data_IF_993602256118
#
_entry.id   IF_993602256118
#
_cell.length_a   1.000
_cell.length_b   1.000
_cell.length_c   1.000
_cell.angle_alpha   90.00
_cell.angle_beta   90.00
_cell.angle_gamma   90.00
#
_symmetry.space_group_name_H-M   'P 1'
#
loop_
_entity.id
_entity.type
_entity.pdbx_description
1 polymer ?
#
# COMPACT_ATOMS: atom_id res chain seq x y z
N UNK A 1 -15.16 -4.95 -2.57
CA UNK A 1 -13.77 -5.11 -2.14
C UNK A 1 -13.05 -6.55 -2.33
N UNK A 2 -12.00 -6.22 -3.34
CA UNK A 2 -11.54 -7.77 -3.73
C UNK A 2 -10.46 -7.43 -2.84
N UNK A 3 -9.96 -8.64 -2.20
CA UNK A 3 -8.70 -8.99 -1.23
C UNK A 3 -8.04 -9.28 -2.54
N UNK A 4 -6.48 -8.30 -2.48
CA UNK A 4 -5.55 -8.20 -2.93
C UNK A 4 -4.44 -9.06 -2.54
N UNK A 5 -4.09 -10.17 -2.97
CA UNK A 5 -3.63 -11.19 -2.21
C UNK A 5 -2.35 -11.12 -1.82
N UNK A 6 -1.50 -10.95 -1.27
CA UNK A 6 -0.34 -10.56 -0.51
C UNK A 6 0.62 -11.54 -1.45
N UNK A 7 0.44 -12.44 -1.95
CA UNK A 7 0.81 -13.81 -2.69
C UNK A 7 1.88 -13.30 -3.70
N UNK A 8 1.49 -12.41 -4.79
CA UNK A 8 2.02 -11.87 -6.08
C UNK A 8 3.39 -10.94 -5.33
N UNK A 9 3.90 -10.71 -4.40
CA UNK A 9 4.34 -9.47 -4.16
C UNK A 9 6.35 -10.62 -4.08
N UNK A 10 5.65 -11.62 -3.37
CA UNK A 10 7.02 -12.67 -3.52
C UNK A 10 7.54 -13.13 -4.45
N UNK A 11 7.00 -13.06 -5.64
CA UNK A 11 7.06 -13.61 -6.84
C UNK A 11 8.48 -13.03 -7.92
N UNK A 12 8.58 -11.43 -7.56
CA UNK A 12 9.54 -10.85 -8.52
C UNK A 12 11.14 -10.85 -7.31
N UNK A 13 10.92 -11.71 -6.61
CA UNK A 13 12.44 -11.73 -5.59
C UNK A 13 13.49 -12.84 -6.10
N UNK A 14 13.32 -13.66 -7.09
CA UNK A 14 14.02 -14.98 -7.15
C UNK A 14 14.66 -14.81 -8.56
N UNK A 15 14.36 -13.89 -9.19
CA UNK A 15 15.09 -14.27 -10.50
C UNK A 15 16.86 -12.80 -10.54
N UNK A 16 17.30 -12.93 -9.80
CA UNK A 16 18.58 -12.01 -9.65
C UNK A 16 19.27 -13.05 -8.97
N UNK A 17 19.69 -14.17 -9.39
CA UNK A 17 20.63 -15.41 -8.65
C UNK A 17 21.39 -15.83 -10.19
N UNK A 18 22.93 -15.58 -9.81
CA UNK A 18 23.75 -16.16 -10.63
C UNK A 18 23.64 -15.82 -12.34
N UNK A 19 24.46 -14.32 -12.05
CA UNK A 19 25.88 -14.06 -12.93
C UNK A 19 26.83 -14.86 -12.06
N UNK A 20 27.34 -16.06 -12.04
CA UNK A 20 28.70 -16.68 -11.97
C UNK A 20 29.63 -15.89 -12.38
N UNK A 21 30.60 -15.72 -12.27
CA UNK A 21 31.64 -15.11 -13.12
C UNK A 21 32.12 -16.08 -13.94
N UNK A 22 32.03 -16.40 -15.24
CA UNK A 22 32.60 -17.19 -16.38
C UNK A 22 33.86 -16.76 -16.44
N UNK A 23 35.06 -17.55 -15.34
CA UNK A 23 36.32 -17.53 -15.84
C UNK A 23 36.61 -17.53 -17.10
N UNK A 24 37.02 -17.14 -18.07
CA UNK A 24 37.36 -16.94 -19.28
C UNK A 24 38.51 -17.17 -18.97
N UNK A 25 38.97 -18.94 -19.38
CA UNK A 25 39.93 -20.08 -19.94
C UNK A 25 40.83 -18.81 -21.07
N UNK A 26 41.83 -18.11 -20.84
CA UNK A 26 42.81 -17.56 -21.58
C UNK A 26 43.25 -18.34 -22.26
N UNK A 27 42.78 -18.85 -23.46
CA UNK A 27 43.80 -19.60 -24.84
C UNK A 27 44.24 -18.61 -25.58
N UNK A 28 45.54 -18.36 -25.06
CA UNK A 28 46.34 -17.79 -25.95
C UNK A 28 46.61 -18.60 -27.48
N UNK A 29 45.86 -18.45 -28.22
CA UNK A 29 46.33 -18.31 -29.54
C UNK A 29 47.17 -17.41 -30.26
N UNK A 30 48.44 -17.64 -30.73
CA UNK A 30 49.52 -16.81 -31.22
C UNK A 30 49.43 -16.15 -32.36
N UNK A 31 48.85 -16.85 -33.15
CA UNK A 31 49.12 -16.48 -34.39
C UNK A 31 47.84 -14.88 -34.95
N UNK A 32 47.09 -14.92 -34.09
CA UNK A 32 46.20 -12.80 -33.69
C UNK A 32 46.69 -12.08 -33.54
N UNK A 33 48.18 -11.74 -33.09
CA UNK A 33 48.67 -10.52 -32.59
C UNK A 33 48.84 -9.12 -33.51
N UNK A 34 48.49 -9.38 -34.34
CA UNK A 34 49.33 -8.41 -35.10
C UNK A 34 47.85 -7.66 -35.86
N UNK A 35 46.96 -7.75 -35.88
CA UNK A 35 45.51 -7.00 -36.24
C UNK A 35 44.76 -6.45 -34.92
N UNK A 36 44.80 -6.93 -33.69
CA UNK A 36 43.78 -6.78 -32.76
C UNK A 36 44.46 -4.88 -32.42
N UNK A 37 43.10 -4.37 -32.13
CA UNK A 37 43.58 -3.05 -31.73
C UNK A 37 43.68 -1.97 -33.51
N UNK A 38 43.99 -2.54 -34.38
CA UNK A 38 44.14 -1.82 -35.39
C UNK A 38 43.05 -1.18 -36.23
N UNK A 39 43.14 0.02 -36.66
CA UNK A 39 42.02 0.37 -37.58
C UNK A 39 40.92 -0.61 -38.43
N UNK A 40 39.96 -0.65 -38.40
CA UNK A 40 39.24 -0.99 -39.59
C UNK A 40 38.23 -0.04 -40.13
N UNK A 41 37.42 -0.35 -41.56
CA UNK A 41 36.90 0.57 -42.30
C UNK A 41 34.97 0.96 -41.81
N UNK A 42 34.74 -0.44 -41.30
CA UNK A 42 33.25 -0.70 -41.20
C UNK A 42 32.62 -1.74 -40.11
N UNK A 43 31.43 -1.32 -39.47
CA UNK A 43 31.08 -2.10 -38.66
C UNK A 43 30.66 -3.56 -38.88
N UNK A 44 30.92 -4.59 -37.73
CA UNK A 44 30.32 -6.19 -37.87
C UNK A 44 31.24 -6.56 -39.31
N UNK A 45 32.21 -5.93 -39.86
CA UNK A 45 32.93 -6.99 -40.68
C UNK A 45 33.76 -8.31 -40.17
N UNK A 46 34.34 -9.38 -40.93
CA UNK A 46 34.88 -10.27 -40.37
C UNK A 46 36.41 -10.51 -41.17
N UNK A 47 37.09 -10.49 -40.47
CA UNK A 47 38.27 -11.05 -41.34
C UNK A 47 39.46 -11.94 -40.49
N UNK A 48 39.91 -12.71 -40.99
CA UNK A 48 40.53 -14.03 -40.42
C UNK A 48 40.66 -13.67 -38.67
N UNK A 49 39.06 -14.13 -38.77
CA UNK A 49 38.84 -14.39 -37.22
C UNK A 49 38.95 -12.84 -35.74
N UNK A 50 38.63 -11.92 -36.55
CA UNK A 50 38.42 -10.69 -36.21
C UNK A 50 36.85 -9.77 -36.48
N UNK A 51 36.56 -9.08 -35.44
CA UNK A 51 35.44 -8.53 -35.70
C UNK A 51 35.70 -6.63 -35.73
N UNK A 52 35.42 -6.16 -36.53
CA UNK A 52 35.53 -4.91 -36.42
C UNK A 52 34.31 -4.36 -35.43
N UNK A 53 34.97 -3.78 -34.94
CA UNK A 53 33.77 -3.12 -33.95
C UNK A 53 34.02 -1.57 -33.50
N UNK A 54 33.07 -0.74 -32.58
CA UNK A 54 33.54 0.32 -32.07
C UNK A 54 34.28 -0.10 -31.46
N UNK A 55 35.51 1.05 -30.92
CA UNK A 55 36.76 1.31 -29.85
C UNK A 55 35.97 0.65 -28.88
N UNK A 56 36.46 -0.22 -27.60
CA UNK A 56 35.60 -0.44 -26.63
C UNK A 56 36.68 0.36 -25.60
N UNK A 57 37.61 0.94 -26.40
CA UNK A 57 38.56 1.73 -24.80
C UNK A 57 38.47 3.10 -25.69
N UNK A 58 37.59 3.46 -26.43
CA UNK A 58 36.97 5.16 -27.00
C UNK A 58 38.34 5.94 -26.97
N UNK A 59 39.63 5.12 -27.64
CA UNK A 59 40.41 5.74 -27.76
C UNK A 59 40.42 5.82 -29.73
N UNK A 60 41.29 6.88 -30.28
CA UNK A 60 41.70 6.37 -31.74
C UNK A 60 42.39 5.03 -31.96
N UNK A 61 42.05 4.40 -33.27
CA UNK A 61 40.93 4.73 -33.82
C UNK A 61 39.44 4.09 -33.49
N UNK A 62 37.97 5.23 -34.28
CA UNK A 62 36.65 5.26 -34.01
C UNK A 62 36.28 3.62 -34.23
N UNK A 63 37.14 2.73 -34.84
CA UNK A 63 36.39 1.42 -35.46
C UNK A 63 37.75 1.01 -35.19
N UNK A 64 37.60 -1.09 -35.05
CA UNK A 64 38.87 -1.56 -34.60
C UNK A 64 38.69 -2.79 -34.50
N UNK A 65 39.43 -3.70 -35.38
CA UNK A 65 39.83 -5.12 -35.49
C UNK A 65 39.83 -5.64 -33.46
N UNK A 66 38.76 -6.28 -33.69
CA UNK A 66 38.66 -7.18 -32.25
C UNK A 66 38.54 -8.80 -32.32
N UNK A 67 39.14 -9.52 -31.44
CA UNK A 67 39.19 -11.12 -31.75
C UNK A 67 37.78 -11.05 -30.57
N UNK A 68 37.49 -12.22 -30.57
CA UNK A 68 36.10 -12.81 -29.96
C UNK A 68 36.65 -12.67 -28.44
N UNK A 69 37.22 -12.40 -27.70
CA UNK A 69 37.18 -12.38 -26.47
C UNK A 69 36.78 -10.79 -26.45
N UNK A 70 37.29 -10.01 -26.73
CA UNK A 70 37.37 -8.58 -26.65
C UNK A 70 35.81 -8.26 -27.33
N UNK A 71 35.43 -9.41 -28.24
CA UNK A 71 33.75 -8.69 -28.57
C UNK A 71 33.05 -8.93 -27.75
N UNK A 72 33.22 -10.56 -26.68
CA UNK A 72 32.60 -10.69 -25.93
C UNK A 72 32.39 -10.04 -24.82
N UNK A 73 33.50 -9.50 -24.15
CA UNK A 73 33.55 -8.58 -23.09
C UNK A 73 33.47 -7.13 -23.36
N UNK A 74 33.29 -6.99 -24.25
CA UNK A 74 32.11 -5.57 -25.00
C UNK A 74 30.47 -5.95 -24.30
N UNK A 75 30.29 -6.63 -25.26
CA UNK A 75 28.97 -6.83 -24.88
C UNK A 75 28.27 -7.16 -23.21
N UNK A 76 29.38 -7.99 -22.98
CA UNK A 76 28.73 -8.30 -21.46
C UNK A 76 29.04 -6.94 -20.59
N UNK A 77 29.95 -6.05 -21.08
CA UNK A 77 30.24 -4.30 -20.63
C UNK A 77 29.03 -3.94 -21.05
N UNK A 78 28.15 -4.25 -21.64
CA UNK A 78 27.47 -3.13 -22.62
C UNK A 78 25.92 -3.69 -21.88
N UNK A 79 25.95 -5.07 -22.03
CA UNK A 79 24.97 -5.99 -21.33
C UNK A 79 24.46 -5.21 -19.57
N UNK A 80 25.73 -5.43 -18.91
CA UNK A 80 25.19 -4.83 -17.83
C UNK A 80 25.22 -3.22 -17.46
N UNK A 81 25.58 -2.77 -18.21
CA UNK A 81 25.26 -1.28 -18.32
C UNK A 81 23.81 -1.10 -18.09
N UNK A 82 23.28 -1.71 -19.57
CA UNK A 82 21.70 -1.53 -19.73
C UNK A 82 21.17 -2.21 -18.47
N UNK A 83 21.23 -3.61 -18.31
CA UNK A 83 20.73 -4.37 -16.86
C UNK A 83 21.07 -2.94 -15.99
N UNK A 84 21.98 -2.87 -15.82
CA UNK A 84 22.18 -1.57 -14.28
C UNK A 84 20.69 -0.52 -14.52
N UNK A 85 21.05 0.17 -15.73
CA UNK A 85 19.85 1.20 -15.82
C UNK A 85 18.35 0.59 -15.77
N UNK A 86 18.46 -0.54 -16.26
CA UNK A 86 16.53 -1.34 -15.89
C UNK A 86 16.53 -1.30 -14.99
N UNK A 87 17.18 -1.77 -14.14
CA UNK A 87 17.09 -2.10 -12.68
C UNK A 87 16.81 -1.13 -11.77
N UNK A 88 17.77 -0.36 -11.79
CA UNK A 88 17.45 0.98 -11.01
C UNK A 88 16.38 1.52 -11.39
N UNK A 89 15.81 1.89 -12.39
CA UNK A 89 14.36 2.39 -13.19
C UNK A 89 13.29 1.73 -12.00
N UNK A 90 13.37 0.13 -12.51
CA UNK A 90 12.08 -0.42 -11.93
C UNK A 90 12.39 -0.47 -10.13
N UNK A 91 13.75 -0.14 -9.75
CA UNK A 91 13.69 -0.12 -8.29
C UNK A 91 12.90 0.88 -7.68
N UNK A 92 13.45 1.78 -8.12
CA UNK A 92 12.79 3.62 -8.25
C UNK A 92 11.05 3.61 -8.32
N UNK A 93 10.46 2.92 -9.32
CA UNK A 93 9.13 2.83 -9.50
C UNK A 93 8.28 2.27 -8.52
N UNK A 94 9.16 1.29 -8.00
CA UNK A 94 8.38 0.30 -7.02
C UNK A 94 8.60 0.71 -5.39
N UNK A 95 9.56 1.31 -5.48
CA UNK A 95 9.79 2.43 -3.99
C UNK A 95 9.04 3.16 -4.39
N UNK A 96 8.39 4.70 -5.51
CA UNK A 96 7.40 5.15 -5.58
C UNK A 96 6.21 4.81 -5.22
N UNK A 97 5.40 3.63 -5.84
CA UNK A 97 4.28 2.72 -5.68
C UNK A 97 4.60 2.54 -4.01
N UNK A 98 4.79 2.12 -2.90
CA UNK A 98 5.05 1.58 -1.98
C UNK A 98 4.59 3.10 -1.52
N UNK A 99 5.60 4.14 -1.22
CA UNK A 99 5.74 5.63 -0.78
C UNK A 99 3.94 6.25 -0.80
N UNK A 100 3.80 5.93 -1.98
CA UNK A 100 2.44 6.63 -2.55
C UNK A 100 1.38 5.77 -1.55
N UNK A 101 1.66 4.53 -1.80
CA UNK A 101 -0.09 3.68 -0.99
C UNK A 101 0.36 4.18 0.56
N UNK A 102 1.45 3.84 1.09
CA UNK A 102 2.00 4.35 2.45
C UNK A 102 0.99 5.41 2.71
N UNK A 103 1.44 6.40 2.13
CA UNK A 103 0.37 7.80 2.30
C UNK A 103 -0.37 8.09 1.96
N UNK A 104 -1.40 6.90 1.22
CA UNK A 104 -3.09 6.37 0.80
C UNK A 104 -3.65 6.42 2.23
N UNK A 105 -3.40 5.15 3.32
CA UNK A 105 -3.11 4.72 4.12
C UNK A 105 -3.07 6.02 5.45
N UNK A 106 -2.02 6.49 5.78
CA UNK A 106 -2.18 7.43 6.11
C UNK A 106 -2.84 8.76 6.02
N UNK A 107 -3.27 9.28 5.00
CA UNK A 107 -4.56 9.93 4.82
C UNK A 107 -5.77 9.48 5.04
N UNK A 108 -6.30 8.28 5.12
CA UNK A 108 -7.80 7.61 5.40
C UNK A 108 -7.45 7.72 6.96
N UNK A 109 -6.29 7.09 7.73
CA UNK A 109 -6.24 7.17 8.83
C UNK A 109 -6.64 8.62 9.25
N UNK A 110 -6.25 9.60 9.03
CA UNK A 110 -6.30 10.50 9.29
C UNK A 110 -8.02 11.45 9.41
N UNK A 111 -8.81 11.02 8.56
CA UNK A 111 -9.94 10.77 7.69
C UNK A 111 -11.22 10.13 9.02
N UNK A 112 -10.29 8.99 8.65
CA UNK A 112 -11.33 8.13 10.24
C UNK A 112 -11.36 8.17 11.32
N UNK A 113 -9.96 8.89 11.62
CA UNK A 113 -9.89 9.68 13.51
C UNK A 113 -10.42 10.79 13.66
N UNK A 114 -10.75 11.57 12.84
CA UNK A 114 -11.37 12.98 12.34
C UNK A 114 -12.69 12.51 12.63
N UNK A 115 -13.51 12.21 11.94
CA UNK A 115 -14.71 11.31 11.71
C UNK A 115 -14.92 10.32 13.30
N UNK A 116 -13.93 10.26 13.88
CA UNK A 116 -14.65 9.66 15.39
C UNK A 116 -14.40 10.63 16.32
N UNK A 117 -13.34 11.74 16.22
CA UNK A 117 -13.32 12.80 17.06
C UNK A 117 -14.80 13.65 17.13
N UNK A 118 -15.07 14.12 15.79
CA UNK A 118 -16.43 14.29 15.27
C UNK A 118 -17.34 13.60 15.96
N UNK A 119 -17.55 12.45 15.97
CA UNK A 119 -18.62 11.58 16.28
C UNK A 119 -18.67 11.60 18.33
N UNK A 120 -17.50 11.56 18.96
CA UNK A 120 -17.47 11.11 20.17
C UNK A 120 -16.82 12.53 20.97
N UNK A 121 -17.10 13.44 19.94
CA UNK A 121 -16.54 14.53 20.82
C UNK A 121 -17.55 16.00 20.42
N UNK A 122 -17.85 15.95 19.59
CA UNK A 122 -18.60 17.56 18.88
C UNK A 122 -19.79 17.12 18.02
N UNK A 123 -20.36 16.12 17.68
CA UNK A 123 -21.27 15.89 17.19
C UNK A 123 -22.74 16.05 18.35
N UNK A 124 -23.85 17.14 17.93
CA UNK A 124 -24.45 17.22 18.56
C UNK A 124 -26.25 16.44 17.99
N UNK A 125 -26.83 16.08 19.42
CA UNK A 125 -27.46 14.98 18.78
C UNK A 125 -29.54 15.93 19.55
N UNK A 126 -30.25 16.13 18.71
CA UNK A 126 -31.12 16.02 19.74
C UNK A 126 -32.21 15.22 20.33
N UNK A 127 -32.66 14.71 20.82
CA UNK A 127 -33.49 13.66 21.48
C UNK A 127 -34.65 14.38 21.89
N UNK A 128 -35.80 14.35 20.81
CA UNK A 128 -36.74 14.69 20.79
C UNK A 128 -38.02 13.69 21.87
N UNK A 129 -38.50 14.55 22.45
CA UNK A 129 -39.72 14.01 23.03
C UNK A 129 -40.89 13.54 21.70
N UNK A 130 -41.77 12.82 22.73
CA UNK A 130 -43.19 12.42 21.45
C UNK A 130 -44.04 13.25 21.31
N UNK A 131 -44.35 13.28 20.05
CA UNK A 131 -45.57 14.63 19.45
C UNK A 131 -46.41 14.32 20.46
N UNK A 132 -47.31 15.68 21.07
CA UNK A 132 -47.90 16.08 21.73
C UNK A 132 -47.51 16.43 23.42
N UNK A 133 -46.09 15.89 24.01
CA UNK A 133 -45.58 16.22 25.03
C UNK A 133 -45.20 17.39 25.31
N UNK A 134 -45.22 18.23 26.66
CA UNK A 134 -44.50 19.94 26.59
C UNK A 134 -44.00 19.86 26.85
N UNK A 135 -42.45 18.95 26.91
CA UNK A 135 -41.34 18.59 27.35
C UNK A 135 -40.16 18.99 26.12
N UNK A 136 -39.50 19.73 26.41
CA UNK A 136 -38.77 20.40 25.74
C UNK A 136 -37.29 19.14 25.05
N UNK A 137 -37.24 19.05 23.53
CA UNK A 137 -36.25 18.29 23.45
C UNK A 137 -35.05 18.68 24.55
N UNK A 138 -34.55 17.36 24.56
CA UNK A 138 -32.62 17.59 25.57
C UNK A 138 -31.79 17.28 24.33
N UNK A 139 -30.42 17.97 23.90
CA UNK A 139 -29.42 18.10 23.45
C UNK A 139 -28.29 17.45 23.94
N UNK A 140 -27.79 16.56 23.27
CA UNK A 140 -26.54 15.91 23.84
C UNK A 140 -25.08 15.99 22.70
N UNK A 141 -24.01 15.94 23.32
CA UNK A 141 -22.56 16.39 22.44
C UNK A 141 -22.18 15.05 22.22
N UNK A 142 -21.68 14.41 21.68
CA UNK A 142 -20.91 13.10 21.38
C UNK A 142 -21.94 11.74 21.59
N UNK A 143 -21.30 11.12 20.81
CA UNK A 143 -22.13 9.80 20.88
C UNK A 143 -22.62 8.70 22.43
N UNK A 144 -21.12 9.02 23.49
CA UNK A 144 -22.02 8.41 24.63
C UNK A 144 -22.62 9.35 25.42
N UNK A 145 -22.71 10.66 25.29
CA UNK A 145 -23.85 11.68 25.84
C UNK A 145 -25.16 11.03 25.33
N UNK A 146 -25.27 11.00 24.15
CA UNK A 146 -26.11 11.19 23.17
C UNK A 146 -27.01 9.44 23.80
N UNK A 147 -26.45 8.75 23.29
CA UNK A 147 -26.29 7.16 24.11
C UNK A 147 -26.86 7.36 25.48
N UNK A 148 -26.58 7.69 26.38
CA UNK A 148 -26.70 7.92 27.69
C UNK A 148 -28.48 8.68 27.77
N UNK A 149 -28.39 9.82 27.41
CA UNK A 149 -29.75 10.88 27.11
C UNK A 149 -30.83 9.45 26.30
N UNK A 150 -30.52 8.58 25.28
CA UNK A 150 -31.55 8.07 24.85
C UNK A 150 -31.84 7.15 26.00
N UNK A 151 -31.16 6.00 26.60
CA UNK A 151 -31.23 5.46 27.60
C UNK A 151 -31.98 5.85 29.00
N UNK A 152 -31.90 7.01 29.25
CA UNK A 152 -32.51 7.74 30.29
C UNK A 152 -34.19 7.82 29.76
N UNK A 153 -33.96 8.50 28.69
CA UNK A 153 -35.57 8.45 27.85
C UNK A 153 -36.23 7.66 28.50
N UNK A 154 -35.90 6.04 27.72
CA UNK A 154 -36.52 4.85 27.33
C UNK A 154 -36.60 4.15 28.90
N UNK A 155 -36.21 4.31 30.11
CA UNK A 155 -36.39 4.68 31.65
C UNK A 155 -37.54 5.21 31.66
N UNK A 156 -37.96 6.72 31.52
CA UNK A 156 -39.13 7.42 31.84
C UNK A 156 -40.14 6.62 31.01
N UNK A 157 -39.92 6.39 29.73
CA UNK A 157 -40.77 5.81 28.94
C UNK A 157 -41.70 4.50 29.36
N UNK A 158 -40.61 3.45 29.97
CA UNK A 158 -40.86 2.65 30.51
C UNK A 158 -41.76 2.49 32.10
N UNK A 159 -41.29 3.69 32.69
CA UNK A 159 -42.34 4.09 33.60
C UNK A 159 -43.82 4.67 33.23
N UNK A 160 -44.00 5.07 32.68
CA UNK A 160 -45.02 5.69 31.94
C UNK A 160 -45.68 4.34 31.21
N UNK A 161 -45.06 3.10 30.34
CA UNK A 161 -46.03 2.23 30.25
C UNK A 161 -46.29 1.46 31.43
N UNK A 162 -45.91 1.43 32.45
CA UNK A 162 -46.06 0.92 33.83
C UNK A 162 -47.65 1.24 34.60
N UNK A 163 -47.40 2.61 34.80
CA UNK A 163 -48.44 3.79 34.94
C UNK A 163 -49.83 3.39 34.09
N UNK A 164 -49.70 3.58 32.80
CA UNK A 164 -50.98 3.26 32.00
C UNK A 164 -51.23 1.83 31.54
N UNK A 165 -50.04 0.95 32.41
CA UNK A 165 -50.68 -0.49 32.77
C UNK A 165 -51.62 -0.80 33.50
N UNK A 166 -51.45 -0.36 34.34
CA UNK A 166 -51.89 -0.42 35.80
C UNK A 166 -53.43 0.32 35.94
N UNK A 167 -53.58 1.38 35.17
CA UNK A 167 -54.58 1.97 35.01
C UNK A 167 -55.24 1.37 34.11
N UNK A 168 -55.32 0.99 32.87
CA UNK A 168 -56.10 0.23 32.09
C UNK A 168 -57.10 -0.97 33.01
N UNK A 169 -55.72 -1.36 33.74
CA UNK A 169 -56.24 -2.71 34.60
C UNK A 169 -57.49 -2.48 35.61
N UNK A 170 -57.78 -0.94 35.72
CA UNK A 170 -59.20 -0.94 36.75
C UNK A 170 -59.77 0.08 35.39
N UNK A 171 -59.50 0.08 34.77
CA UNK A 171 -60.76 0.59 33.41
C UNK A 171 -61.94 -0.29 33.20
N UNK A 172 -63.02 0.15 32.96
CA UNK A 172 -64.28 -0.96 32.38
C UNK A 172 -63.60 -1.53 30.83
N UNK A 173 -63.96 -2.45 30.47
CA UNK A 173 -63.11 -3.16 29.27
C UNK A 173 -64.12 -2.59 28.03
N UNK A 174 -63.82 -1.98 27.45
CA UNK A 174 -64.54 -1.32 26.18
C UNK A 174 -64.36 -0.12 26.22
N UNK A 175 -64.24 0.79 27.16
CA UNK A 175 -64.22 2.03 27.72
C UNK A 175 -63.09 2.86 27.03
N UNK A 176 -63.83 4.31 26.38
CA UNK A 176 -63.16 5.03 26.01
C UNK A 176 -61.79 5.44 26.59
N UNK A 177 -61.81 5.28 28.12
CA UNK A 177 -60.45 5.71 29.19
C UNK A 177 -59.78 4.23 28.11
N UNK A 178 -60.17 3.58 28.61
CA UNK A 178 -59.44 1.69 28.20
C UNK A 178 -58.66 1.85 26.93
N UNK A 179 -59.79 2.22 26.09
CA UNK A 179 -58.87 2.23 24.41
C UNK A 179 -57.75 3.96 24.17
N UNK A 180 -57.85 5.03 25.36
CA UNK A 180 -56.86 5.81 25.18
C UNK A 180 -55.04 5.52 25.96
N UNK A 181 -55.86 4.80 26.96
CA UNK A 181 -54.76 4.55 28.13
C UNK A 181 -53.78 2.89 27.42
N UNK A 182 -54.42 2.34 26.45
CA UNK A 182 -54.09 1.39 25.15
C UNK A 182 -53.64 1.94 24.49
N UNK A 183 -53.67 2.99 23.64
CA UNK A 183 -53.14 3.82 22.59
C UNK A 183 -51.89 4.69 23.22
N UNK A 184 -52.07 5.06 24.38
CA UNK A 184 -50.67 5.60 25.33
C UNK A 184 -49.47 4.50 25.28
N UNK A 185 -49.96 3.45 26.43
CA UNK A 185 -48.70 2.07 26.40
C UNK A 185 -48.19 1.94 24.68
N UNK A 186 -48.85 1.66 23.26
CA UNK A 186 -48.73 1.12 22.68
C UNK A 186 -47.67 2.58 21.70
N UNK A 187 -47.97 3.69 22.07
CA UNK A 187 -47.23 4.81 21.76
C UNK A 187 -45.67 4.93 22.65
N UNK A 188 -45.56 4.57 23.74
CA UNK A 188 -44.63 4.41 24.08
C UNK A 188 -43.70 3.65 24.07
N UNK A 189 -44.54 2.33 23.64
CA UNK A 189 -43.29 1.06 23.57
C UNK A 189 -42.97 1.49 22.44
N UNK A 190 -43.73 1.59 21.35
CA UNK A 190 -43.42 1.96 20.20
C UNK A 190 -41.81 3.69 20.17
N UNK A 191 -42.27 3.79 20.99
CA UNK A 191 -40.80 5.00 21.18
C UNK A 191 -39.57 4.41 22.07
N UNK A 192 -40.05 3.27 22.88
CA UNK A 192 -38.68 2.87 23.54
C UNK A 192 -37.90 1.84 22.22
N UNK A 193 -38.85 1.21 21.39
CA UNK A 193 -38.28 0.64 20.29
C UNK A 193 -37.56 1.44 19.49
N UNK A 194 -37.78 2.35 19.12
CA UNK A 194 -37.11 3.49 17.79
C UNK A 194 -36.10 3.57 18.63
N UNK A 195 -36.04 4.19 20.17
CA UNK A 195 -34.78 4.89 20.96
C UNK A 195 -33.65 3.49 21.06
N UNK A 196 -34.42 2.28 21.25
CA UNK A 196 -33.28 1.14 20.94
C UNK A 196 -32.50 1.65 19.62
N UNK A 197 -33.29 1.19 18.69
CA UNK A 197 -32.94 1.20 17.39
C UNK A 197 -31.78 2.26 17.23
N UNK A 198 -32.08 3.77 17.69
CA UNK A 198 -31.19 4.80 17.59
C UNK A 198 -29.60 4.11 17.76
N UNK A 199 -29.83 3.67 19.30
CA UNK A 199 -28.48 3.56 20.18
C UNK A 199 -27.67 1.91 19.83
N UNK A 200 -28.25 0.83 19.03
CA UNK A 200 -28.07 0.08 18.04
C UNK A 200 -27.08 1.08 17.21
N UNK A 201 -27.37 1.58 16.10
CA UNK A 201 -27.19 1.89 15.16
C UNK A 201 -25.89 3.04 15.41
N UNK A 202 -26.06 4.02 16.77
CA UNK A 202 -25.04 4.26 16.94
C UNK A 202 -23.81 3.82 17.53
N UNK A 203 -23.63 2.41 17.99
CA UNK A 203 -22.70 1.59 18.40
C UNK A 203 -22.66 1.10 17.27
N UNK A 204 -22.76 0.60 16.43
CA UNK A 204 -23.06 0.24 15.25
C UNK A 204 -22.01 1.29 13.99
N UNK A 205 -21.60 1.82 14.13
CA UNK A 205 -21.08 3.36 13.78
C UNK A 205 -19.93 3.47 14.03
N UNK A 206 -19.87 3.60 15.61
CA UNK A 206 -18.52 3.97 16.64
C UNK A 206 -17.57 2.77 16.71
N UNK A 207 -18.00 1.46 16.08
CA UNK A 207 -17.41 0.51 15.98
C UNK A 207 -16.75 -0.16 14.44
N UNK A 208 -17.63 0.26 13.90
CA UNK A 208 -17.33 0.64 12.55
C UNK A 208 -15.89 1.25 12.12
N UNK A 209 -16.03 2.61 13.40
CA UNK A 209 -14.93 3.73 12.79
C UNK A 209 -13.61 3.46 13.46
N UNK A 210 -14.08 2.94 14.60
CA UNK A 210 -12.64 1.69 15.32
C UNK A 210 -12.22 1.06 14.95
N UNK A 211 -13.17 0.10 14.39
CA UNK A 211 -12.48 -1.04 13.06
C UNK A 211 -11.58 -0.70 12.10
N UNK A 212 -11.64 0.80 11.30
CA UNK A 212 -11.65 1.12 10.22
C UNK A 212 -9.96 2.07 10.87
N UNK A 213 -9.99 2.51 11.96
CA UNK A 213 -8.84 3.22 12.22
C UNK A 213 -7.92 2.27 12.49
N UNK A 214 -7.87 0.82 13.40
CA UNK A 214 -7.33 -0.06 13.70
C UNK A 214 -6.80 -0.71 12.30
N UNK A 215 -7.61 -0.54 11.21
CA UNK A 215 -6.68 -1.66 10.23
C UNK A 215 -5.92 -0.37 9.39
N UNK A 216 -6.51 0.80 9.41
CA UNK A 216 -5.66 1.90 8.95
C UNK A 216 -4.13 1.93 9.84
N UNK A 217 -3.91 1.92 10.83
CA UNK A 217 -2.52 1.63 11.70
C UNK A 217 -2.38 0.71 11.32
N UNK A 218 -2.75 -1.13 11.41
CA UNK A 218 -2.01 -2.11 10.78
C UNK A 218 -1.45 -2.01 9.58
N UNK A 219 -2.36 -1.21 8.64
CA UNK A 219 -1.36 -1.20 7.56
C UNK A 219 -0.57 -0.57 7.29
N UNK A 220 -0.25 0.77 7.79
CA UNK A 220 0.73 1.86 7.63
C UNK A 220 2.34 0.94 8.31
N UNK A 221 1.52 0.19 9.43
CA UNK A 221 2.54 -0.68 9.87
C UNK A 221 3.45 -1.44 9.19
N UNK A 222 2.93 -2.37 8.36
CA UNK A 222 2.86 -3.36 7.55
C UNK A 222 3.69 -2.41 6.15
N UNK A 223 3.11 -1.50 5.44
CA UNK A 223 3.63 -0.12 4.53
C UNK A 223 5.25 0.38 5.00
N UNK A 224 5.11 0.65 6.13
CA UNK A 224 6.27 1.20 6.96
C UNK A 224 7.84 0.25 6.67
N UNK A 225 7.58 -1.04 6.68
CA UNK A 225 8.20 -2.12 7.34
C UNK A 225 8.61 -2.32 5.50
N UNK A 226 7.66 -2.56 4.76
CA UNK A 226 7.76 -2.82 3.23
C UNK A 226 8.38 -1.39 2.55
N UNK A 227 8.41 -0.32 2.76
CA UNK A 227 9.07 0.80 2.70
C UNK A 227 10.39 0.81 2.78
N UNK A 228 11.14 0.65 3.95
CA UNK A 228 12.56 0.24 4.45
C UNK A 228 12.93 -0.69 3.86
N UNK A 229 12.42 -2.14 3.68
CA UNK A 229 12.75 -2.83 2.93
C UNK A 229 13.36 -2.73 1.73
N UNK A 230 12.16 -2.20 0.72
CA UNK A 230 12.88 -1.87 -0.14
C UNK A 230 13.89 -0.80 -0.54
N UNK A 231 13.79 0.31 0.47
CA UNK A 231 15.37 1.41 0.12
C UNK A 231 16.37 0.06 0.79
N UNK A 232 16.35 -0.64 1.36
CA UNK A 232 17.88 -1.55 1.65
C UNK A 232 17.95 -2.54 0.41
N UNK A 233 17.29 -3.03 0.07
CA UNK A 233 17.35 -3.56 -1.36
C UNK A 233 17.80 -2.91 -2.54
N UNK A 234 17.18 -1.58 -2.57
CA UNK A 234 17.70 -1.30 -3.56
C UNK A 234 18.88 -0.69 -3.67
N UNK A 235 19.85 -0.58 -2.08
CA UNK A 235 21.21 -0.20 -1.76
C UNK A 235 22.02 -1.10 -1.90
N UNK A 236 21.03 -2.35 -1.51
CA UNK A 236 22.17 -3.83 -1.98
C UNK A 236 22.55 -3.85 -3.52
N UNK A 237 21.54 -3.84 -4.10
CA UNK A 237 21.10 -4.14 -5.78
C UNK A 237 21.67 -3.49 -6.06
N UNK A 238 21.98 -1.49 -6.38
CA UNK A 238 22.90 -0.75 -6.81
C UNK A 238 24.30 -1.37 -6.36
N UNK A 239 24.74 -1.47 -4.91
CA UNK A 239 26.63 -1.95 -4.90
C UNK A 239 26.75 -2.73 -5.62
N UNK A 240 25.99 -3.73 -5.74
CA UNK A 240 26.06 -5.28 -6.35
C UNK A 240 26.55 -5.24 -7.80
N UNK A 241 25.57 -4.20 -8.65
CA UNK A 241 25.72 -4.07 -9.95
C UNK A 241 26.27 -2.79 -10.10
N UNK A 242 26.89 -2.13 -9.64
CA UNK A 242 28.03 -0.79 -9.94
C UNK A 242 29.52 -1.85 -9.74
N UNK A 243 30.00 -2.77 -8.97
CA UNK A 243 31.07 -3.87 -8.81
C UNK A 243 30.80 -4.84 -9.54
N UNK A 244 29.70 -4.92 -10.48
CA UNK A 244 29.74 -5.87 -11.40
C UNK A 244 29.94 -5.06 -13.02
N UNK A 245 29.49 -3.97 -13.03
CA UNK A 245 30.24 -2.68 -14.06
C UNK A 245 31.20 -2.41 -13.83
N UNK A 246 31.97 -2.30 -12.68
CA UNK A 246 33.67 -2.01 -12.70
C UNK A 246 33.93 -3.22 -13.04
N UNK A 247 33.78 -4.95 -12.70
CA UNK A 247 34.60 -5.62 -12.87
C UNK A 247 34.64 -6.00 -14.32
N UNK A 248 33.18 -5.96 -15.19
CA UNK A 248 32.97 -6.46 -16.67
C UNK A 248 34.21 -5.06 -17.38
N UNK A 249 33.70 -3.86 -16.72
CA UNK A 249 34.99 -2.95 -17.36
C UNK A 249 36.04 -3.10 -17.56
N UNK A 250 36.53 -3.22 -16.30
CA UNK A 250 38.16 -4.23 -16.36
C UNK A 250 38.45 -5.25 -17.33
N UNK A 251 37.58 -6.44 -16.98
CA UNK A 251 37.76 -7.66 -18.03
C UNK A 251 38.06 -7.25 -19.25
N UNK A 252 36.86 -6.25 -20.07
CA UNK A 252 37.04 -5.82 -21.14
C UNK A 252 38.27 -4.77 -21.56
N UNK A 253 38.65 -4.20 -20.17
CA UNK A 253 39.95 -3.49 -20.40
C UNK A 253 41.44 -4.22 -21.10
N UNK A 254 41.02 -5.39 -20.34
CA UNK A 254 41.90 -6.56 -20.73
C UNK A 254 41.97 -7.29 -21.74
N UNK A 255 40.59 -7.47 -21.91
CA UNK A 255 40.39 -8.34 -23.45
C UNK A 255 40.56 -7.56 -24.43
N UNK A 256 40.23 -5.95 -24.39
CA UNK A 256 40.91 -5.19 -25.60
C UNK A 256 42.03 -5.18 -26.00
N UNK A 257 42.99 -4.96 -24.90
CA UNK A 257 44.37 -4.40 -24.60
C UNK A 257 45.19 -4.72 -25.81
N UNK A 258 45.84 -4.20 -26.64
CA UNK A 258 46.77 -4.53 -27.99
C UNK A 258 48.06 -4.41 -27.30
N UNK A 259 48.37 -6.25 -28.32
CA UNK A 259 50.18 -6.28 -27.89
C UNK A 259 49.99 -7.23 -26.13
N UNK A 260 49.64 -7.84 -26.36
CA UNK A 260 50.10 -9.06 -25.58
C UNK A 260 49.89 -10.11 -25.85
#
# INVERSE_FOLDING_TARGET
MKKLSLRNLASVLLAGALIVGASVAITSSADAAGKQGTACAKLKIKSAGYTCIANPLKTSPKYTWANANCVTAQSDYLSNLSNYATYIKSAADTLTKSQSTLASYQNALTVATTALDDLTTKKVFTITYMPGTRTPATTATGVAAAITAYQAKIVEDQTRVAFYTAALAKDVVGSNQAKSDQKSIDAFNLGIKTRQGTIDLLNRQLTRIHTSVANYQSQITTWTTTVAASVAQQKQLTAQLMDASKSAKTARALACKVGM
#
